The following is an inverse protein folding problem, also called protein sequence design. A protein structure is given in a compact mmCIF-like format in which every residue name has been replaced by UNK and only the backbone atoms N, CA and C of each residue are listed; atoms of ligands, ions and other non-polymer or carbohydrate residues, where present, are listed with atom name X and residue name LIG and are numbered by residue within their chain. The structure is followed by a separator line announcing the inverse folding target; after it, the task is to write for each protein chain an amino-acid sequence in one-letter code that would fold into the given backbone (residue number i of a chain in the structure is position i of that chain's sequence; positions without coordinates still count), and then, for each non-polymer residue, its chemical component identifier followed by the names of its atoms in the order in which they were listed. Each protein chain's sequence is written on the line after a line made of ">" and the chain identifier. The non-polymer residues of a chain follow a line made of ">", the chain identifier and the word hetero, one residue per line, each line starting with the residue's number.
data_IF_348988895233
#
_entry.id   IF_348988895233
#
_cell.length_a   1.000
_cell.length_b   1.000
_cell.length_c   1.000
_cell.angle_alpha   90.00
_cell.angle_beta   90.00
_cell.angle_gamma   90.00
#
_symmetry.space_group_name_H-M   'P 1'
#
loop_
_entity.id
_entity.type
_entity.pdbx_description
1 polymer ?
#
# COMPACT_ATOMS: atom_id res chain seq x y z
N UNK A 1 5.48 -10.06 4.95
CA UNK A 1 4.49 -9.59 4.14
C UNK A 1 3.20 -10.91 3.02
N UNK A 2 2.30 -10.42 3.70
CA UNK A 2 1.06 -11.34 2.77
C UNK A 2 0.40 -10.46 1.54
N UNK A 3 -0.38 -11.24 0.99
CA UNK A 3 -0.58 -10.71 -0.69
C UNK A 3 -1.21 -9.95 -0.70
N UNK A 4 -1.83 -9.26 0.37
CA UNK A 4 -2.25 -7.72 0.21
C UNK A 4 -1.47 -6.84 0.46
N UNK A 5 -0.10 -7.37 1.13
CA UNK A 5 0.85 -6.34 1.54
C UNK A 5 1.78 -6.18 0.01
N UNK A 6 2.03 -7.49 -0.17
CA UNK A 6 2.94 -7.57 -1.84
C UNK A 6 2.04 -6.54 -3.44
N UNK A 7 0.35 -6.88 -3.56
CA UNK A 7 -0.47 -6.00 -4.16
C UNK A 7 0.04 -4.57 -3.99
N UNK A 8 -0.14 -3.76 -2.73
CA UNK A 8 -0.40 -2.78 -2.14
C UNK A 8 1.51 -1.83 -2.61
N UNK A 9 2.56 -3.13 -2.21
CA UNK A 9 3.71 -2.40 -2.74
C UNK A 9 4.13 -2.40 -3.97
N UNK A 10 3.58 -3.28 -4.77
CA UNK A 10 3.56 -3.43 -6.67
C UNK A 10 2.95 -2.00 -6.76
N UNK A 11 1.24 -1.61 -6.70
CA UNK A 11 0.86 -0.36 -6.59
C UNK A 11 1.66 0.66 -6.54
N UNK A 12 2.26 0.75 -5.38
CA UNK A 12 2.94 1.71 -5.25
C UNK A 12 4.42 2.17 -5.57
N UNK A 13 5.32 0.97 -6.43
CA UNK A 13 6.13 1.14 -6.85
C UNK A 13 5.63 1.90 -8.21
N UNK A 14 4.46 1.34 -9.08
CA UNK A 14 3.92 1.66 -10.09
C UNK A 14 3.32 2.84 -9.95
N UNK A 15 3.22 3.49 -8.99
CA UNK A 15 2.42 4.81 -8.60
C UNK A 15 3.49 6.37 -9.49
N UNK A 16 4.71 5.80 -10.11
CA UNK A 16 5.69 6.72 -10.00
C UNK A 16 5.12 7.00 -11.77
N UNK A 17 4.53 6.01 -12.36
CA UNK A 17 4.42 5.82 -14.21
C UNK A 17 2.71 6.12 -14.50
N UNK A 18 2.20 6.54 -13.48
CA UNK A 18 0.72 6.60 -13.19
C UNK A 18 0.27 8.09 -13.63
N UNK A 19 -0.60 8.59 -14.40
CA UNK A 19 -1.15 9.95 -13.82
C UNK A 19 -1.94 9.93 -13.00
N UNK A 20 -1.77 11.44 -12.28
CA UNK A 20 -2.96 12.40 -11.35
C UNK A 20 -4.34 11.20 -11.09
N UNK A 21 -4.91 10.96 -11.87
CA UNK A 21 -6.35 10.14 -11.50
C UNK A 21 -5.45 8.76 -11.49
N UNK A 22 -4.95 8.72 -12.11
CA UNK A 22 -5.20 6.83 -11.91
C UNK A 22 -4.76 6.96 -10.56
N UNK A 23 -3.36 7.79 -10.02
CA UNK A 23 -2.84 8.02 -8.35
C UNK A 23 -4.40 8.33 -7.80
N UNK A 24 -4.99 8.93 -7.67
CA UNK A 24 -6.54 8.78 -7.12
C UNK A 24 -6.73 7.75 -7.00
N UNK A 25 -7.46 7.19 -7.94
CA UNK A 25 -8.23 5.77 -8.02
C UNK A 25 -7.07 4.77 -6.87
N UNK A 26 -6.12 4.73 -7.30
CA UNK A 26 -5.02 4.18 -6.61
C UNK A 26 -5.26 4.11 -5.03
N UNK A 27 -5.16 5.42 -4.62
CA UNK A 27 -5.46 5.84 -3.35
C UNK A 27 -6.89 5.48 -2.74
N UNK A 28 -7.69 5.13 -3.63
CA UNK A 28 -9.27 4.70 -2.79
C UNK A 28 -8.81 2.71 -2.81
N UNK A 29 -8.30 2.75 -3.94
CA UNK A 29 -7.82 1.39 -3.49
C UNK A 29 -7.10 0.69 -2.67
N UNK A 30 -5.95 1.41 -2.51
CA UNK A 30 -5.06 1.07 -0.95
C UNK A 30 -5.34 1.19 0.39
N UNK A 31 -6.69 2.54 0.39
CA UNK A 31 -7.71 2.45 1.56
C UNK A 31 -8.24 1.15 1.59
N UNK A 32 -9.28 1.05 0.75
CA UNK A 32 -10.16 -0.44 0.98
C UNK A 32 -8.73 -1.20 1.12
N UNK A 33 -8.08 -1.75 0.44
CA UNK A 33 -7.42 -2.99 0.98
C UNK A 33 -6.69 -3.02 2.31
N UNK A 34 -6.24 -1.56 2.92
CA UNK A 34 -5.57 -1.20 4.38
C UNK A 34 -7.00 -1.49 5.73
N UNK A 35 -8.19 -1.37 5.38
CA UNK A 35 -9.33 -1.77 6.03
C UNK A 35 -9.57 -3.17 5.69
N UNK A 36 -9.45 -3.81 4.96
CA UNK A 36 -9.52 -5.38 4.96
C UNK A 36 -8.71 -5.65 6.00
N UNK A 37 -7.59 -5.71 5.64
CA UNK A 37 -6.36 -6.21 6.38
C UNK A 37 -6.44 -6.07 7.95
N UNK A 38 -6.82 -4.82 7.92
CA UNK A 38 -7.11 -4.09 9.65
C UNK A 38 -8.12 -4.85 9.99
N UNK A 39 -8.86 -5.48 9.38
CA UNK A 39 -10.45 -6.57 9.77
C UNK A 39 -9.70 -7.76 9.81
N UNK A 40 -8.87 -8.42 9.57
CA UNK A 40 -8.40 -9.23 9.71
C UNK A 40 -7.00 -9.43 10.51
N UNK A 41 -6.45 -8.18 10.64
CA UNK A 41 -5.28 -8.64 11.92
C UNK A 41 -5.73 -7.80 13.07
N UNK A 42 -6.54 -8.66 13.79
CA UNK A 42 -6.16 -7.82 15.64
C UNK A 42 -5.25 -6.69 15.78
N UNK A 43 -3.85 -6.69 15.58
CA UNK A 43 -2.76 -6.68 15.63
C UNK A 43 -2.75 -4.78 14.99
N UNK A 44 -3.17 -4.40 14.58
CA UNK A 44 -3.24 -3.49 13.70
C UNK A 44 -3.81 -2.20 13.98
N UNK A 45 -3.02 -1.38 15.08
CA UNK A 45 -3.86 -0.09 15.44
C UNK A 45 -4.95 1.17 14.65
N UNK A 46 -3.99 1.18 13.71
CA UNK A 46 -4.27 2.11 12.35
C UNK A 46 -4.47 1.72 10.91
N UNK A 47 -5.59 2.11 10.03
CA UNK A 47 -5.32 2.16 8.58
C UNK A 47 -3.71 2.87 8.64
N UNK A 48 -3.46 4.25 9.26
CA UNK A 48 -2.21 4.99 8.73
C UNK A 48 -1.44 3.80 8.93
N UNK A 49 -0.92 2.92 10.10
CA UNK A 49 0.07 2.58 10.30
C UNK A 49 0.31 1.05 9.03
N UNK A 50 -0.63 0.63 8.56
CA UNK A 50 -0.39 -0.46 7.35
C UNK A 50 0.29 0.43 6.31
N UNK A 51 -0.66 1.49 5.80
CA UNK A 51 -0.17 2.76 4.73
C UNK A 51 1.30 3.15 5.30
N UNK A 52 2.01 3.44 6.23
CA UNK A 52 2.67 3.68 6.00
C UNK A 52 3.94 2.81 6.18
N UNK A 53 3.19 1.65 6.36
CA UNK A 53 4.20 0.07 6.31
C UNK A 53 4.11 -0.10 4.87
N UNK A 54 3.31 0.13 4.23
CA UNK A 54 3.99 -0.57 2.58
C UNK A 54 4.22 0.99 2.07
N UNK A 55 4.27 2.36 1.99
CA UNK A 55 5.06 3.41 1.75
C UNK A 55 6.58 3.19 2.13
N UNK A 56 6.91 2.70 3.04
CA UNK A 56 8.32 2.43 3.69
C UNK A 56 8.65 0.95 2.72
N UNK A 57 7.95 0.07 2.74
CA UNK A 57 8.43 -1.32 2.14
C UNK A 57 8.80 -0.98 0.75
N UNK A 58 7.68 -0.28 -0.11
CA UNK A 58 7.93 0.16 -1.32
C UNK A 58 9.12 0.91 -2.08
N UNK A 59 9.30 2.04 -1.16
CA UNK A 59 10.61 2.57 -1.33
C UNK A 59 11.86 2.01 -0.72
N UNK A 60 11.51 0.51 0.24
CA UNK A 60 13.03 -0.09 0.17
C UNK A 60 13.47 -1.01 -1.57
N UNK A 61 11.84 -1.15 -1.71
CA UNK A 61 12.14 -2.10 -2.67
C UNK A 61 12.98 -1.13 -3.95
N UNK A 62 12.30 0.32 -4.08
CA UNK A 62 12.51 0.70 -4.99
C UNK A 62 14.47 1.44 -5.29
N UNK A 63 14.62 1.42 -4.06
CA UNK A 63 15.91 1.96 -3.75
C UNK A 63 17.17 0.65 -4.19
N UNK A 64 16.51 -0.80 -3.64
CA UNK A 64 17.84 -1.81 -4.23
C UNK A 64 17.40 -2.59 -5.49
N UNK A 65 16.54 -1.83 -6.15
CA UNK A 65 16.32 -1.86 -7.53
C UNK A 65 17.32 -1.25 -8.59
#
# INVERSE_FOLDING_TARGET
>A
MDDIDRKAVMLLLNATLMSEEEIEKTLKVLRRMARIKKRREKNIRSIKDVLDYWACQAYKTSMKA
#
